data_IF_546611922685
#
_entry.id   IF_546611922685
#
_cell.length_a   1.000
_cell.length_b   1.000
_cell.length_c   1.000
_cell.angle_alpha   90.00
_cell.angle_beta   90.00
_cell.angle_gamma   90.00
#
_symmetry.space_group_name_H-M   'P 1'
#
loop_
_entity.id
_entity.type
_entity.pdbx_description
1 polymer ?
#
# COMPACT_ATOMS: atom_id res chain seq x y z
N UNK A 1 46.29 3.21 0.43
CA UNK A 1 45.59 2.13 0.19
C UNK A 1 44.42 2.29 0.98
N UNK A 2 43.09 2.81 1.07
CA UNK A 2 42.29 2.74 2.38
C UNK A 2 41.31 1.33 1.62
N UNK A 3 41.35 0.09 1.75
CA UNK A 3 40.07 -0.85 2.13
C UNK A 3 39.18 -0.40 2.66
N UNK A 4 38.50 0.58 2.58
CA UNK A 4 36.89 0.05 2.64
C UNK A 4 36.42 -1.33 2.16
N UNK A 5 36.45 -2.62 2.91
CA UNK A 5 35.74 -3.24 3.23
C UNK A 5 33.83 -3.12 3.09
N UNK A 6 33.43 -2.93 2.13
CA UNK A 6 32.61 -2.72 2.05
C UNK A 6 31.85 -4.00 2.13
N UNK A 7 31.11 -4.21 3.52
CA UNK A 7 29.96 -5.34 4.44
C UNK A 7 29.18 -5.96 2.99
N UNK A 8 28.90 -6.99 2.79
CA UNK A 8 27.91 -7.19 1.58
C UNK A 8 26.78 -6.68 2.56
N UNK A 9 25.51 -5.80 2.26
CA UNK A 9 24.46 -5.83 3.32
C UNK A 9 23.83 -6.93 3.65
N UNK A 10 23.52 -6.45 4.69
CA UNK A 10 22.72 -7.64 5.54
C UNK A 10 21.40 -8.23 5.06
N UNK A 11 20.96 -9.36 5.02
CA UNK A 11 19.46 -10.07 4.13
C UNK A 11 18.51 -8.83 4.43
N UNK A 12 18.36 -8.36 5.92
CA UNK A 12 17.48 -7.64 6.39
C UNK A 12 17.38 -5.98 5.94
N UNK A 13 18.55 -5.58 5.47
CA UNK A 13 18.96 -4.01 5.16
C UNK A 13 18.33 -4.35 3.65
N UNK A 14 18.29 -5.27 2.95
CA UNK A 14 17.67 -5.47 1.84
C UNK A 14 16.45 -5.64 1.57
N UNK A 15 15.81 -6.17 2.24
CA UNK A 15 14.20 -6.26 2.79
C UNK A 15 13.76 -4.73 3.45
N UNK A 16 14.42 -3.97 3.62
CA UNK A 16 14.01 -2.62 4.76
C UNK A 16 14.11 -2.00 2.98
N UNK A 17 15.13 -1.96 2.70
CA UNK A 17 15.64 -1.51 1.49
C UNK A 17 14.12 -1.79 0.11
N UNK A 18 13.98 -2.92 -0.01
CA UNK A 18 12.82 -3.21 -1.19
C UNK A 18 11.53 -2.53 -0.40
N UNK A 19 11.06 -2.36 0.81
CA UNK A 19 9.91 -2.02 1.23
C UNK A 19 10.20 -0.15 0.65
N UNK A 20 11.05 0.23 1.53
CA UNK A 20 11.24 1.54 1.23
C UNK A 20 11.35 2.35 -0.24
N UNK A 21 11.15 1.18 -1.34
CA UNK A 21 11.54 1.65 -2.53
C UNK A 21 9.92 1.59 -3.43
N UNK A 22 8.96 0.55 -2.89
CA UNK A 22 8.08 0.38 -3.22
C UNK A 22 7.36 1.97 -2.44
N UNK A 23 7.16 2.01 -1.38
CA UNK A 23 6.84 3.67 -0.40
C UNK A 23 6.91 4.78 -1.23
N UNK A 24 8.14 4.96 -1.61
CA UNK A 24 9.18 5.85 -2.54
C UNK A 24 8.30 6.17 -3.85
N UNK A 25 8.39 4.97 -4.47
CA UNK A 25 8.29 4.99 -6.17
C UNK A 25 7.18 4.04 -6.77
N UNK A 26 6.19 3.51 -5.55
CA UNK A 26 5.51 2.60 -6.08
C UNK A 26 6.04 1.38 -7.25
N UNK A 27 5.25 0.98 -8.14
CA UNK A 27 5.49 -0.23 -8.73
C UNK A 27 6.86 0.12 -9.79
N UNK A 28 7.05 1.55 -9.93
CA UNK A 28 8.35 1.57 -10.51
C UNK A 28 9.65 1.24 -9.59
N UNK A 29 9.41 1.22 -8.26
CA UNK A 29 10.57 0.70 -7.44
C UNK A 29 11.22 -0.39 -7.36
N UNK A 30 10.63 -1.42 -8.03
CA UNK A 30 11.37 -2.72 -8.11
C UNK A 30 12.42 -2.58 -9.05
N UNK A 31 12.44 -2.17 -9.91
CA UNK A 31 13.89 -1.62 -10.71
C UNK A 31 15.03 -0.64 -10.65
N UNK A 32 15.06 0.20 -8.87
CA UNK A 32 15.82 1.15 -8.53
C UNK A 32 17.09 0.86 -7.81
N UNK A 33 17.54 -0.91 -8.01
CA UNK A 33 18.28 -1.48 -7.30
C UNK A 33 19.35 -2.37 -8.26
N UNK A 34 20.82 -1.83 -7.82
CA UNK A 34 21.77 -2.84 -8.89
C UNK A 34 22.15 -4.00 -8.15
N UNK A 35 21.50 -4.85 -8.05
CA UNK A 35 21.48 -5.99 -6.92
C UNK A 35 22.04 -6.83 -8.71
N UNK A 36 23.03 -7.77 -8.49
CA UNK A 36 23.13 -9.12 -9.35
C UNK A 36 21.82 -9.85 -9.45
N UNK A 37 21.48 -10.45 -10.39
CA UNK A 37 20.48 -11.08 -11.11
C UNK A 37 20.61 -12.58 -10.15
N UNK A 38 19.22 -13.10 -9.70
CA UNK A 38 19.78 -14.19 -8.58
C UNK A 38 20.87 -14.13 -7.78
N UNK A 39 21.27 -13.00 -7.00
CA UNK A 39 22.07 -12.62 -5.92
C UNK A 39 20.89 -12.42 -4.96
N UNK A 40 21.60 -12.93 -3.39
CA UNK A 40 20.44 -13.34 -2.34
C UNK A 40 19.84 -11.94 -1.85
N UNK A 41 20.58 -10.75 -1.63
CA UNK A 41 20.00 -9.12 -1.64
C UNK A 41 19.29 -9.05 -2.79
N UNK A 42 19.38 -9.51 -4.09
CA UNK A 42 17.86 -9.10 -5.19
C UNK A 42 16.37 -9.80 -4.43
N UNK A 43 17.21 -11.22 -4.09
CA UNK A 43 16.18 -11.96 -3.41
C UNK A 43 15.57 -11.09 -2.58
N UNK A 44 15.66 -10.84 -1.91
CA UNK A 44 15.58 -10.17 -0.46
C UNK A 44 14.98 -8.80 -0.75
N UNK A 45 15.48 -7.71 -1.30
CA UNK A 45 15.18 -6.70 -1.87
C UNK A 45 13.40 -6.90 -2.07
N UNK A 46 13.58 -8.20 -3.30
CA UNK A 46 12.14 -8.24 -4.16
C UNK A 46 11.07 -8.64 -3.01
N UNK A 47 11.51 -9.58 -1.92
CA UNK A 47 10.58 -10.20 -0.71
C UNK A 47 10.15 -8.82 -0.15
N UNK A 48 10.99 -7.85 0.22
CA UNK A 48 10.67 -6.76 1.33
C UNK A 48 9.78 -5.94 -0.03
N UNK A 49 10.06 -5.44 -1.43
CA UNK A 49 9.02 -4.90 -1.76
C UNK A 49 7.92 -5.56 -2.22
N UNK A 50 7.43 -6.59 -2.67
CA UNK A 50 6.50 -7.63 -2.74
C UNK A 50 5.57 -7.45 -1.08
N UNK A 51 5.96 -7.67 0.35
CA UNK A 51 5.57 -7.46 1.43
C UNK A 51 4.61 -6.14 1.34
N UNK A 52 5.64 -5.13 1.18
CA UNK A 52 4.98 -3.79 1.20
C UNK A 52 3.80 -3.40 0.09
N UNK A 53 4.21 -4.10 -1.09
CA UNK A 53 2.98 -3.74 -2.49
C UNK A 53 1.70 -4.65 -2.11
N UNK A 54 1.47 -5.98 -1.07
CA UNK A 54 0.74 -6.68 -0.40
C UNK A 54 0.29 -5.62 0.76
N UNK A 55 0.68 -5.68 1.57
CA UNK A 55 0.16 -4.33 2.52
C UNK A 55 -0.76 -3.02 1.79
N UNK A 56 -0.01 -2.51 0.86
CA UNK A 56 -0.40 -0.81 0.82
C UNK A 56 -1.74 -1.47 -0.15
N UNK A 57 -2.05 -2.99 -1.02
CA UNK A 57 -3.25 -3.67 -1.47
C UNK A 57 -4.30 -3.48 -0.06
N UNK A 58 -3.79 -4.37 0.69
CA UNK A 58 -4.98 -4.45 2.13
C UNK A 58 -5.38 -3.34 2.31
N UNK A 59 -4.59 -2.26 2.84
CA UNK A 59 -4.85 -0.82 3.17
C UNK A 59 -6.17 -0.11 2.53
N UNK A 60 -5.69 0.16 0.85
CA UNK A 60 -6.40 0.31 -0.28
C UNK A 60 -7.95 -0.47 0.26
N UNK A 61 -7.77 -1.82 0.27
CA UNK A 61 -9.35 -2.14 0.12
C UNK A 61 -9.98 -2.03 1.40
N UNK A 62 -9.20 -1.74 2.60
CA UNK A 62 -10.01 -1.20 4.00
C UNK A 62 -10.87 0.09 3.90
N UNK A 63 -9.86 0.80 3.00
CA UNK A 63 -10.39 2.41 2.47
C UNK A 63 -11.62 2.03 1.46
N UNK A 64 -11.92 1.44 1.07
CA UNK A 64 -12.86 1.12 0.19
C UNK A 64 -13.61 0.94 0.72
N UNK A 65 -13.91 -0.50 1.71
CA UNK A 65 -14.96 -0.53 2.74
C UNK A 65 -15.17 0.53 3.47
N UNK A 66 -14.79 0.73 3.90
CA UNK A 66 -14.96 2.08 5.00
C UNK A 66 -15.56 3.23 4.52
N UNK A 67 -15.36 3.53 2.93
CA UNK A 67 -16.06 4.72 2.07
C UNK A 67 -17.42 4.35 1.65
N UNK A 68 -16.93 2.63 1.71
CA UNK A 68 -18.38 2.35 1.26
C UNK A 68 -19.55 2.50 2.14
N UNK A 69 -19.32 1.92 3.55
CA UNK A 69 -20.14 1.94 4.37
C UNK A 69 -20.64 3.56 4.99
N UNK A 70 -19.97 4.14 4.27
CA UNK A 70 -20.54 6.05 4.90
C UNK A 70 -21.28 6.59 3.99
N UNK A 71 -20.65 5.93 2.76
CA UNK A 71 -21.93 6.07 1.57
C UNK A 71 -23.36 5.23 1.35
N UNK A 72 -23.26 4.16 1.91
CA UNK A 72 -24.43 3.28 2.40
C UNK A 72 -25.79 3.87 3.37
N UNK A 73 -25.05 4.05 4.15
CA UNK A 73 -25.03 5.14 5.42
C UNK A 73 -25.54 6.52 5.21
N UNK A 74 -25.14 7.03 4.54
CA UNK A 74 -26.13 8.64 3.89
C UNK A 74 -27.25 8.49 2.82
N UNK A 75 -26.80 7.41 1.69
CA UNK A 75 -27.71 7.05 1.19
C UNK A 75 -29.51 6.47 1.81
N UNK A 76 -29.21 5.94 3.05
CA UNK A 76 -30.50 5.43 3.84
C UNK A 76 -31.02 6.60 4.24
N UNK A 77 -30.17 7.88 5.01
CA UNK A 77 -30.88 8.64 5.57
C UNK A 77 -31.49 9.73 4.77
N UNK A 78 -30.79 9.85 3.07
CA UNK A 78 -31.45 10.61 1.67
C UNK A 78 -32.65 9.99 1.76
N UNK A 79 -32.82 8.71 1.22
CA UNK A 79 -34.00 7.96 0.77
C UNK A 79 -35.12 8.04 2.38
N UNK A 80 -34.75 7.77 3.39
CA UNK A 80 -35.72 8.34 4.63
C UNK A 80 -36.25 9.83 4.46
N UNK A 81 -35.16 10.92 4.11
CA UNK A 81 -35.84 12.39 3.70
C UNK A 81 -36.65 12.55 2.72
N UNK A 82 -36.38 11.65 1.81
CA UNK A 82 -37.19 11.76 0.38
C UNK A 82 -38.61 10.80 0.23
N UNK A 83 -38.63 10.00 1.33
CA UNK A 83 -39.60 9.01 1.88
C UNK A 83 -40.55 10.56 2.65
N UNK A 84 -39.99 11.07 3.53
CA UNK A 84 -40.06 11.96 4.54
C UNK A 84 -41.18 13.53 3.39
N UNK A 85 -41.00 13.80 2.98
CA UNK A 85 -41.06 14.71 1.83
C UNK A 85 -41.99 14.67 1.19
N UNK A 86 -42.47 12.94 0.05
CA UNK A 86 -43.53 12.05 -0.23
C UNK A 86 -44.88 12.08 0.54
N UNK A 87 -44.30 11.56 1.41
CA UNK A 87 -45.59 11.30 2.37
C UNK A 87 -46.68 12.96 2.63
N UNK A 88 -45.90 14.03 2.71
CA UNK A 88 -46.70 15.51 2.60
C UNK A 88 -46.58 15.57 3.93
N UNK A 89 -45.66 14.80 4.87
CA UNK A 89 -45.52 15.37 6.05
C UNK A 89 -44.22 16.36 6.16
N UNK A 90 -44.78 17.35 5.46
CA UNK A 90 -44.28 18.69 5.65
C UNK A 90 -45.02 19.38 7.21
N UNK A 91 -43.81 19.46 7.92
CA UNK A 91 -44.26 20.74 9.03
C UNK A 91 -43.24 21.33 9.10
#
# INVERSE_FOLDING_TARGET
>A
MNLFKTAAPAIGDCEREGRAAFRKHGVTGQTKHDYPDGSVQKVAFLDGFSEERFRAGERALDEARAYRALTVRDATKDRAWAEKLSSGICH
#
